data_IF_825734334402
#
_entry.id   IF_825734334402
#
_cell.length_a   1.000
_cell.length_b   1.000
_cell.length_c   1.000
_cell.angle_alpha   90.00
_cell.angle_beta   90.00
_cell.angle_gamma   90.00
#
_symmetry.space_group_name_H-M   'P 1'
#
loop_
_entity.id
_entity.type
_entity.pdbx_description
1 polymer ?
#
# COMPACT_ATOMS: atom_id res chain seq x y z
N UNK A 1 -10.58 2.86 -4.70
CA UNK A 1 -9.39 3.02 -5.94
C UNK A 1 -8.56 3.73 -5.02
N UNK A 2 -7.25 3.82 -5.11
CA UNK A 2 -6.21 4.56 -4.89
C UNK A 2 -6.40 5.70 -5.91
N UNK A 3 -6.41 6.84 -4.97
CA UNK A 3 -6.66 8.33 -5.34
C UNK A 3 -5.11 9.23 -5.18
N UNK A 4 -4.03 8.86 -4.41
CA UNK A 4 -3.12 9.42 -3.90
C UNK A 4 -2.23 8.31 -3.50
N UNK A 5 -1.09 8.34 -3.74
CA UNK A 5 0.13 7.80 -3.17
C UNK A 5 1.54 8.86 -3.17
N UNK A 6 1.95 8.97 -1.53
CA UNK A 6 3.25 9.88 -1.39
C UNK A 6 4.38 9.00 -0.41
N UNK A 7 5.46 8.86 -1.22
CA UNK A 7 6.68 7.74 -1.01
C UNK A 7 7.42 9.17 -0.61
N UNK A 8 8.15 9.10 0.47
CA UNK A 8 9.16 9.36 1.25
C UNK A 8 10.76 8.44 1.43
N UNK A 9 11.89 8.74 1.01
CA UNK A 9 12.86 8.40 1.53
C UNK A 9 12.92 6.59 1.09
N UNK A 10 11.77 6.36 0.01
CA UNK A 10 12.23 4.97 -0.68
C UNK A 10 13.04 4.87 -1.53
N UNK A 11 13.69 3.69 -1.34
CA UNK A 11 14.09 3.32 -2.43
C UNK A 11 15.43 4.43 -3.54
N UNK A 12 15.21 4.78 -4.75
CA UNK A 12 15.63 5.82 -5.05
C UNK A 12 14.74 7.26 -5.21
N UNK A 13 13.53 6.99 -4.40
CA UNK A 13 12.83 8.03 -4.45
C UNK A 13 12.70 8.96 -3.14
N UNK A 14 13.26 10.30 -3.15
CA UNK A 14 13.29 10.95 -2.03
C UNK A 14 12.09 11.71 -1.50
N UNK A 15 11.12 12.12 -2.14
CA UNK A 15 9.84 12.94 -2.29
C UNK A 15 9.29 12.44 -3.53
N UNK A 16 8.15 11.65 -3.33
CA UNK A 16 6.90 11.14 -5.12
C UNK A 16 5.71 11.60 -4.10
N UNK A 17 4.95 12.12 -5.00
CA UNK A 17 3.27 12.28 -4.60
C UNK A 17 2.89 12.17 -6.10
N UNK A 18 2.23 11.29 -6.16
CA UNK A 18 1.40 10.97 -7.55
C UNK A 18 -0.39 10.89 -7.08
N UNK A 19 -0.92 11.64 -8.04
CA UNK A 19 -2.41 11.75 -7.75
C UNK A 19 -2.97 10.89 -9.22
N UNK A 20 -4.03 9.96 -8.11
CA UNK A 20 -4.45 8.95 -9.33
C UNK A 20 -6.21 9.33 -10.17
N UNK A 21 -6.57 9.98 -10.77
CA UNK A 21 -7.70 9.93 -11.97
C UNK A 21 -8.53 8.50 -11.80
N UNK A 22 -10.01 8.32 -12.01
CA UNK A 22 -10.92 7.25 -12.25
C UNK A 22 -10.56 6.79 -13.56
N UNK A 23 -10.72 5.73 -13.95
CA UNK A 23 -10.46 5.14 -14.99
C UNK A 23 -8.67 4.37 -14.86
N UNK A 24 -8.74 4.49 -16.42
CA UNK A 24 -7.12 3.99 -16.97
C UNK A 24 -5.87 5.16 -16.41
N UNK A 25 -4.95 4.87 -15.67
CA UNK A 25 -4.09 5.74 -15.66
C UNK A 25 -2.68 4.70 -16.26
N UNK A 26 -1.92 5.78 -17.14
CA UNK A 26 -0.75 5.27 -17.54
C UNK A 26 0.12 6.05 -17.14
N UNK A 27 1.32 5.34 -16.56
CA UNK A 27 2.59 5.62 -16.11
C UNK A 27 3.34 4.82 -17.53
N UNK A 28 4.17 6.29 -17.71
CA UNK A 28 5.47 5.72 -18.51
C UNK A 28 6.68 6.70 -17.83
N UNK A 29 7.84 5.82 -18.75
CA UNK A 29 9.20 6.44 -18.13
C UNK A 29 10.24 5.71 -19.03
N UNK A 30 11.49 6.37 -18.75
CA UNK A 30 12.73 5.95 -19.88
C UNK A 30 13.23 4.67 -19.51
N UNK A 31 13.10 4.30 -18.02
CA UNK A 31 13.27 3.48 -16.98
C UNK A 31 12.26 2.60 -16.32
N UNK A 32 13.00 1.06 -16.16
CA UNK A 32 11.89 0.53 -15.55
C UNK A 32 11.95 0.87 -13.64
N UNK A 33 12.58 1.55 -13.30
CA UNK A 33 12.77 2.07 -11.80
C UNK A 33 12.06 2.79 -11.07
N UNK A 34 11.60 3.79 -12.00
CA UNK A 34 10.06 4.68 -11.50
C UNK A 34 9.05 3.71 -10.80
N UNK A 35 8.63 2.99 -11.99
CA UNK A 35 7.53 2.33 -11.68
C UNK A 35 7.78 0.64 -10.99
N UNK A 36 8.85 0.49 -11.01
CA UNK A 36 9.43 -0.62 -9.87
C UNK A 36 9.19 0.00 -8.39
N UNK A 37 9.57 1.36 -8.29
CA UNK A 37 9.65 2.00 -6.66
C UNK A 37 7.67 1.98 -6.22
N UNK A 38 7.45 2.89 -7.52
CA UNK A 38 5.90 2.92 -7.31
C UNK A 38 4.97 1.31 -7.16
N UNK A 39 5.50 0.64 -7.32
CA UNK A 39 4.67 -0.98 -7.48
C UNK A 39 5.09 -1.20 -6.22
N UNK A 40 6.42 -1.49 -5.70
CA UNK A 40 6.97 -1.80 -4.18
C UNK A 40 6.07 -1.01 -3.33
N UNK A 41 6.18 0.13 -3.56
CA UNK A 41 5.62 1.32 -2.48
C UNK A 41 4.22 1.25 -2.40
N UNK A 42 3.53 0.73 -2.65
CA UNK A 42 2.16 -0.07 -3.45
C UNK A 42 1.91 -0.80 -2.23
N UNK A 43 2.69 -2.43 -2.67
CA UNK A 43 2.64 -3.52 -2.07
C UNK A 43 2.98 -3.00 -0.74
N UNK A 44 4.08 -2.32 -0.36
CA UNK A 44 4.31 -2.10 1.15
C UNK A 44 3.41 -0.87 2.23
N UNK A 45 2.53 -0.07 1.30
CA UNK A 45 1.66 0.82 2.18
C UNK A 45 -0.02 -0.45 1.75
N UNK A 46 0.11 -1.92 1.40
CA UNK A 46 -0.88 -2.63 1.50
C UNK A 46 -0.85 -3.78 2.66
N UNK A 47 0.65 -3.70 3.04
CA UNK A 47 0.89 -4.80 3.90
C UNK A 47 1.54 -6.09 3.66
N UNK A 48 2.08 -5.80 2.41
CA UNK A 48 3.17 -6.44 1.88
C UNK A 48 4.72 -6.20 2.68
N UNK A 49 5.68 -7.69 3.05
CA UNK A 49 6.52 -8.00 3.51
C UNK A 49 7.69 -6.90 3.36
N UNK A 50 8.07 -5.86 3.66
CA UNK A 50 9.50 -4.99 3.24
C UNK A 50 10.46 -5.56 4.24
N UNK A 51 11.76 -4.98 3.37
CA UNK A 51 13.27 -5.31 4.01
C UNK A 51 13.55 -3.92 4.13
N UNK A 52 14.45 -3.67 5.49
CA UNK A 52 15.30 -2.16 5.26
C UNK A 52 16.02 -2.07 4.59
N UNK A 53 16.28 -2.35 3.08
CA UNK A 53 16.81 -2.11 2.10
C UNK A 53 16.33 -1.12 1.36
N UNK A 54 14.98 -1.12 1.46
CA UNK A 54 13.72 -0.04 1.13
C UNK A 54 14.04 1.48 1.42
N UNK A 55 14.51 1.48 2.84
CA UNK A 55 15.24 2.49 2.98
C UNK A 55 15.91 3.38 2.01
N UNK A 56 15.95 4.56 1.34
CA UNK A 56 17.07 5.53 0.69
C UNK A 56 17.96 5.70 1.27
N UNK A 57 19.28 5.24 1.17
CA UNK A 57 20.52 5.29 1.78
C UNK A 57 20.94 7.13 1.99
N UNK A 58 21.07 7.06 3.52
CA UNK A 58 21.84 8.11 4.69
C UNK A 58 19.94 9.21 4.96
N UNK A 59 19.07 8.24 4.81
CA UNK A 59 18.09 8.04 5.43
C UNK A 59 17.55 7.14 7.10
N UNK A 60 17.17 7.36 8.14
CA UNK A 60 16.61 6.48 9.16
C UNK A 60 15.67 5.70 9.10
N UNK A 61 14.86 6.36 8.03
CA UNK A 61 13.06 5.99 7.62
C UNK A 61 12.62 6.30 6.17
N UNK A 62 11.66 5.38 5.67
CA UNK A 62 10.63 5.64 4.73
C UNK A 62 9.40 5.25 5.16
N UNK A 63 8.85 6.36 4.02
CA UNK A 63 7.28 6.19 4.21
C UNK A 63 6.37 6.18 3.51
N UNK A 64 5.45 5.19 3.62
CA UNK A 64 4.61 5.10 2.42
C UNK A 64 2.89 6.13 2.77
N UNK A 65 2.49 6.64 2.60
CA UNK A 65 1.30 6.90 2.92
C UNK A 65 0.29 6.79 1.35
N UNK A 66 -0.95 6.62 1.65
CA UNK A 66 -1.76 5.83 0.59
C UNK A 66 -3.13 6.45 0.77
N UNK A 67 -3.78 6.87 0.14
CA UNK A 67 -5.34 7.53 0.23
C UNK A 67 -6.36 6.30 -0.66
N UNK A 68 -7.40 5.67 -0.34
CA UNK A 68 -8.39 4.91 -0.88
C UNK A 68 -9.13 5.46 -1.02
N UNK A 69 -10.17 5.91 -2.31
CA UNK A 69 -11.68 5.48 -2.35
C UNK A 69 -12.09 4.16 -1.84
N UNK A 70 -13.26 4.28 -0.67
CA UNK A 70 -13.57 3.32 -0.30
C UNK A 70 -15.34 2.91 -0.24
N UNK A 71 -15.46 4.09 -0.87
CA UNK A 71 -17.32 4.75 -0.69
C UNK A 71 -17.88 3.87 -1.40
N UNK A 72 -18.07 2.83 -2.64
CA UNK A 72 -18.32 1.42 -2.49
C UNK A 72 -18.14 0.26 -2.31
N UNK A 73 -17.46 0.10 -1.15
CA UNK A 73 -16.69 -1.07 -0.84
C UNK A 73 -17.18 -1.60 0.49
N UNK A 74 -18.56 -1.97 0.43
CA UNK A 74 -18.66 -2.37 2.27
C UNK A 74 -17.95 -3.61 2.86
N UNK A 75 -17.22 -4.26 2.01
CA UNK A 75 -16.33 -5.30 2.94
C UNK A 75 -15.09 -4.38 3.45
N UNK A 76 -14.47 -3.85 2.86
CA UNK A 76 -13.09 -2.82 3.79
C UNK A 76 -14.03 -2.29 4.93
N UNK A 77 -14.98 -1.30 4.80
CA UNK A 77 -15.62 -0.65 5.96
C UNK A 77 -16.39 -1.88 7.00
N UNK A 78 -16.81 -2.91 7.00
CA UNK A 78 -17.23 -4.23 7.60
C UNK A 78 -15.56 -4.34 8.30
N UNK A 79 -15.24 -4.54 7.49
CA UNK A 79 -13.43 -5.14 8.28
C UNK A 79 -12.68 -4.08 9.06
N UNK A 80 -13.17 -2.79 8.61
CA UNK A 80 -12.52 -1.80 10.13
C UNK A 80 -13.22 -1.70 10.91
N UNK A 81 -14.72 -1.72 11.08
CA UNK A 81 -15.55 -1.77 11.94
C UNK A 81 -15.54 -3.14 13.20
N UNK A 82 -15.15 -4.40 11.99
CA UNK A 82 -14.66 -5.48 13.31
C UNK A 82 -13.61 -5.62 14.19
N UNK A 83 -12.34 -4.29 13.60
CA UNK A 83 -11.35 -3.81 14.43
C UNK A 83 -11.14 -2.30 15.11
N UNK A 84 -12.78 -2.18 15.20
CA UNK A 84 -12.71 -0.62 15.63
C UNK A 84 -12.44 0.39 15.38
N UNK A 85 -12.29 0.22 14.14
CA UNK A 85 -11.68 1.51 13.44
C UNK A 85 -12.79 2.31 12.41
N UNK A 86 -13.12 3.48 12.85
CA UNK A 86 -14.11 4.01 12.13
C UNK A 86 -13.52 4.10 10.57
N UNK A 87 -14.98 3.56 9.90
CA UNK A 87 -14.92 3.54 8.67
C UNK A 87 -15.69 5.01 7.77
N UNK A 88 -15.02 5.24 6.93
CA UNK A 88 -15.01 6.80 6.47
C UNK A 88 -15.19 5.99 4.49
N UNK A 89 -15.51 7.29 4.05
CA UNK A 89 -15.45 7.06 2.25
C UNK A 89 -13.89 7.51 1.58
N UNK A 90 -13.54 7.59 2.42
CA UNK A 90 -11.62 7.56 2.59
C UNK A 90 -11.23 7.04 3.76
N UNK A 91 -10.08 6.03 2.88
CA UNK A 91 -9.02 5.24 3.83
C UNK A 91 -7.76 5.37 3.83
N UNK A 92 -7.40 6.20 4.64
CA UNK A 92 -5.85 6.76 4.77
C UNK A 92 -5.15 5.84 5.35
N UNK A 93 -3.86 4.78 4.62
CA UNK A 93 -3.01 3.85 4.73
C UNK A 93 -1.74 4.71 4.53
N UNK A 94 -1.08 4.32 6.21
CA UNK A 94 0.34 4.77 6.67
C UNK A 94 1.37 3.49 6.51
N UNK A 95 2.74 3.59 5.85
CA UNK A 95 3.73 2.31 6.12
C UNK A 95 4.88 2.91 6.71
N UNK A 96 5.56 3.04 8.27
CA UNK A 96 6.56 3.48 8.07
C UNK A 96 7.64 2.72 8.37
N UNK A 97 8.71 2.69 8.13
CA UNK A 97 10.18 1.53 7.63
C UNK A 97 11.35 2.24 8.40
N UNK A 98 11.66 1.30 9.43
CA UNK A 98 13.13 1.85 9.76
C UNK A 98 14.36 0.68 9.76
N UNK A 99 15.30 1.67 9.42
CA UNK A 99 16.43 0.70 9.24
C UNK A 99 17.07 -0.07 10.29
N UNK A 100 16.39 0.04 11.10
CA UNK A 100 16.28 -0.77 12.97
C UNK A 100 15.64 -2.15 12.77
N UNK A 101 14.77 -2.09 11.52
CA UNK A 101 14.40 -3.24 11.18
C UNK A 101 12.60 -3.34 11.73
N UNK A 102 12.24 -2.62 12.56
CA UNK A 102 11.44 -2.52 12.75
C UNK A 102 10.18 -1.00 11.40
N UNK A 103 9.00 -1.73 11.81
CA UNK A 103 7.95 -0.91 10.34
C UNK A 103 6.50 -1.03 11.63
N UNK A 104 5.74 -0.28 10.91
CA UNK A 104 4.59 0.18 11.77
C UNK A 104 3.34 0.97 10.74
N UNK A 105 2.33 0.18 10.90
CA UNK A 105 1.11 0.44 10.27
C UNK A 105 0.40 1.55 10.90
N UNK A 106 -0.01 1.99 10.10
CA UNK A 106 -1.48 3.21 10.67
C UNK A 106 -2.83 3.02 9.36
N UNK A 107 -3.69 3.26 9.54
CA UNK A 107 -5.13 3.32 9.01
C UNK A 107 -5.84 4.04 9.95
N UNK A 108 -6.57 5.12 8.90
CA UNK A 108 -7.26 6.63 9.41
C UNK A 108 -6.59 6.89 10.84
N UNK A 109 -4.94 7.07 11.19
CA UNK A 109 -4.70 7.60 11.81
C UNK A 109 -3.98 6.70 13.15
N UNK A 110 -4.82 5.64 13.16
CA UNK A 110 -4.68 4.67 14.55
C UNK A 110 -3.95 3.54 13.95
N UNK A 111 -3.11 3.59 15.14
CA UNK A 111 -1.62 2.18 14.97
C UNK A 111 -2.83 0.92 14.56
N UNK A 112 -1.92 0.10 13.95
CA UNK A 112 -2.04 -1.26 13.79
C UNK A 112 -1.28 -2.21 13.28
N UNK A 113 -1.64 -3.08 13.34
CA UNK A 113 -0.73 -4.54 13.15
C UNK A 113 -0.72 -4.47 11.30
N UNK A 114 0.49 -4.84 11.05
CA UNK A 114 1.06 -5.07 9.63
C UNK A 114 -0.33 -6.44 9.19
N UNK A 115 -0.97 -7.02 9.91
CA UNK A 115 -1.07 -8.30 9.50
C UNK A 115 -2.96 -7.64 8.93
N UNK A 116 -3.59 -6.57 10.03
CA UNK A 116 -4.23 -5.96 9.82
C UNK A 116 -4.73 -4.78 8.29
N UNK A 117 -3.19 -4.66 8.35
CA UNK A 117 -3.14 -3.43 7.02
C UNK A 117 -2.93 -4.86 5.38
N UNK A 118 -2.58 -6.09 5.55
CA UNK A 118 -2.61 -7.09 4.57
C UNK A 118 -4.06 -7.34 4.31
N UNK A 119 -4.55 -7.56 5.74
CA UNK A 119 -6.48 -7.96 5.35
C UNK A 119 -7.09 -7.17 4.77
N UNK A 120 -6.83 -5.77 5.35
CA UNK A 120 -7.17 -4.65 4.51
C UNK A 120 -6.64 -4.22 3.15
N UNK A 121 -5.81 -4.56 2.62
CA UNK A 121 -4.62 -4.38 1.30
C UNK A 121 -5.36 -5.36 0.30
N UNK A 122 -5.85 -7.18 0.74
CA UNK A 122 -6.35 -7.91 -0.11
C UNK A 122 -7.55 -7.83 -0.86
N UNK A 123 -8.49 -6.65 0.45
CA UNK A 123 -9.70 -6.24 0.00
C UNK A 123 -9.28 -4.71 -1.26
N UNK A 124 -8.45 -4.37 -1.18
CA UNK A 124 -8.21 -2.43 -2.07
C UNK A 124 -7.56 -3.28 -3.00
N UNK A 125 -7.01 -3.85 -3.57
CA UNK A 125 -5.99 -4.46 -4.89
C UNK A 125 -6.09 -5.68 -5.12
N UNK A 126 -6.24 -5.92 -6.39
CA UNK A 126 -5.77 -7.29 -7.05
C UNK A 126 -4.96 -7.19 -8.24
N UNK A 127 -3.67 -7.13 -7.36
CA UNK A 127 -2.07 -6.94 -8.46
C UNK A 127 -2.03 -7.99 -8.72
N UNK A 128 -2.20 -8.01 -10.73
CA UNK A 128 -2.13 -8.98 -11.43
C UNK A 128 -1.06 -8.60 -12.14
N UNK A 129 0.43 -9.06 -12.10
CA UNK A 129 1.81 -8.49 -12.45
C UNK A 129 3.05 -9.29 -12.11
N UNK A 130 3.79 -9.79 -13.73
CA UNK A 130 4.76 -10.47 -13.94
C UNK A 130 5.76 -11.64 -13.12
N UNK A 131 4.99 -11.67 -11.71
CA UNK A 131 5.75 -13.12 -11.43
C UNK A 131 4.85 -13.51 -10.12
N UNK A 132 3.86 -13.69 -10.30
CA UNK A 132 2.61 -14.67 -9.47
C UNK A 132 2.04 -14.94 -10.03
N UNK A 133 1.82 -16.31 -10.56
CA UNK A 133 0.80 -17.33 -11.61
C UNK A 133 0.07 -18.46 -9.64
N UNK A 134 -0.24 -17.55 -8.76
CA UNK A 134 -0.54 -18.53 -7.64
C UNK A 134 -2.03 -18.00 -6.85
N UNK A 135 -3.15 -16.98 -7.61
CA UNK A 135 -4.07 -16.63 -7.08
C UNK A 135 -5.15 -17.29 -7.82
N UNK A 136 -4.93 -17.58 -9.41
CA UNK A 136 -5.73 -18.72 -10.06
C UNK A 136 -5.52 -20.17 -9.50
N UNK A 137 -4.84 -20.27 -8.22
CA UNK A 137 -4.86 -22.01 -7.86
C UNK A 137 -5.65 -22.10 -6.53
N UNK A 138 -6.15 -20.86 -5.50
CA UNK A 138 -6.92 -21.47 -4.86
C UNK A 138 -8.37 -21.88 -4.75
N UNK A 139 -8.95 -23.06 -5.37
CA UNK A 139 -9.81 -23.53 -4.83
C UNK A 139 -10.05 -24.07 -3.46
N UNK A 140 -10.78 -22.78 -3.12
CA UNK A 140 -11.50 -22.95 -1.79
C UNK A 140 -12.82 -21.97 -1.85
N UNK A 141 -13.56 -22.08 -2.89
CA UNK A 141 -15.49 -21.59 -3.28
C UNK A 141 -15.32 -22.70 -3.79
N UNK A 142 -15.89 -23.98 -3.34
CA UNK A 142 -17.24 -24.66 -3.60
C UNK A 142 -18.05 -25.01 -2.75
#
# INVERSE_FOLDING_TARGET
MLKLIHIRNFALAENLRIEFGKGLNILTGETGAGKSILIGAIAAVLGDRVYTDVVRTGFEKAFVDAIFDVESLPPVKELLQSKGIEANSELFLRREISIKGNSRAFINDVAVTVTTLSEIGDLLLDIHGQHQHQSLLRRDTH
#
